data_IF_366981723155
#
_entry.id   IF_366981723155
#
_cell.length_a   1.000
_cell.length_b   1.000
_cell.length_c   1.000
_cell.angle_alpha   90.00
_cell.angle_beta   90.00
_cell.angle_gamma   90.00
#
_symmetry.space_group_name_H-M   'P 1'
#
loop_
_entity.id
_entity.type
_entity.pdbx_description
1 polymer ?
#
# COMPACT_ATOMS: atom_id res chain seq x y z
N UNK A 1 89.93 -37.70 -0.58
CA UNK A 1 90.92 -37.26 0.58
C UNK A 1 89.87 -36.27 1.54
N UNK A 2 89.11 -36.56 2.94
CA UNK A 2 88.57 -36.33 3.84
C UNK A 2 87.74 -35.19 3.74
N UNK A 3 86.40 -35.01 4.23
CA UNK A 3 86.01 -35.60 5.36
C UNK A 3 84.74 -34.84 5.39
N UNK A 4 83.53 -35.57 5.73
CA UNK A 4 81.82 -35.16 6.32
C UNK A 4 81.96 -34.02 7.60
N UNK A 5 81.10 -33.32 7.55
CA UNK A 5 80.66 -32.89 8.87
C UNK A 5 79.26 -32.35 8.79
N UNK A 6 78.01 -32.73 9.58
CA UNK A 6 76.30 -32.01 9.25
C UNK A 6 76.66 -30.93 10.45
N UNK A 7 75.89 -29.75 10.16
CA UNK A 7 75.65 -29.31 11.25
C UNK A 7 73.51 -29.26 11.35
N UNK A 8 73.27 -29.47 11.80
CA UNK A 8 71.77 -29.79 12.33
C UNK A 8 71.59 -28.14 12.97
N UNK A 9 70.52 -27.87 12.88
CA UNK A 9 69.75 -26.65 13.66
C UNK A 9 68.85 -26.75 13.53
N UNK A 10 68.37 -26.81 14.91
CA UNK A 10 67.09 -26.66 15.48
C UNK A 10 66.48 -25.23 15.94
N UNK A 11 65.21 -25.18 16.11
CA UNK A 11 64.39 -24.72 16.76
C UNK A 11 64.08 -22.72 15.61
N UNK A 12 62.33 -23.05 15.10
CA UNK A 12 61.90 -21.88 15.91
C UNK A 12 60.11 -22.39 15.46
N UNK A 13 59.57 -22.40 16.28
CA UNK A 13 58.40 -21.92 16.63
C UNK A 13 57.59 -20.58 16.55
N UNK A 14 57.17 -20.58 15.34
CA UNK A 14 55.90 -19.37 14.93
C UNK A 14 54.47 -19.52 15.53
N UNK A 15 54.08 -18.70 16.72
CA UNK A 15 53.03 -19.13 17.29
C UNK A 15 51.51 -18.30 16.46
N UNK A 16 50.43 -18.75 16.63
CA UNK A 16 49.65 -18.05 16.24
C UNK A 16 48.91 -16.53 15.91
N UNK A 17 48.17 -16.14 15.02
CA UNK A 17 46.78 -16.20 15.03
C UNK A 17 46.06 -15.66 13.68
N UNK A 18 45.32 -16.89 13.24
CA UNK A 18 44.75 -16.54 11.92
C UNK A 18 43.67 -15.56 12.76
N UNK A 19 43.55 -14.13 12.20
CA UNK A 19 42.02 -13.24 12.48
C UNK A 19 41.32 -13.65 11.18
N UNK A 20 39.97 -13.97 12.26
CA UNK A 20 38.93 -14.01 11.31
C UNK A 20 38.33 -12.67 10.72
N UNK A 21 38.79 -12.73 9.14
CA UNK A 21 37.81 -11.63 8.53
C UNK A 21 36.67 -11.46 8.93
N UNK A 22 35.83 -10.38 9.80
CA UNK A 22 34.66 -9.76 10.00
C UNK A 22 34.58 -9.45 8.62
N UNK A 23 33.74 -9.78 7.40
CA UNK A 23 32.87 -8.79 6.42
C UNK A 23 31.67 -7.88 7.41
N UNK A 24 32.10 -6.76 7.86
CA UNK A 24 30.74 -6.14 8.34
C UNK A 24 30.71 -5.41 6.98
N UNK A 25 29.90 -6.34 6.24
CA UNK A 25 28.56 -5.99 5.44
C UNK A 25 27.70 -5.55 6.48
N UNK A 26 27.75 -4.57 6.52
CA UNK A 26 26.14 -4.12 6.72
C UNK A 26 24.93 -4.15 6.27
N UNK A 27 24.82 -5.21 6.71
CA UNK A 27 23.46 -5.87 6.57
C UNK A 27 22.27 -4.06 5.81
N UNK A 28 22.53 -4.44 4.22
CA UNK A 28 21.01 -3.45 4.10
C UNK A 28 19.58 -3.90 4.33
N UNK A 29 19.26 -3.76 5.12
CA UNK A 29 17.85 -3.56 5.75
C UNK A 29 17.07 -3.86 4.55
N UNK A 30 16.64 -5.36 4.38
CA UNK A 30 15.60 -5.56 3.09
C UNK A 30 14.55 -4.50 3.27
N UNK A 31 14.82 -3.46 2.40
CA UNK A 31 13.37 -2.71 2.16
C UNK A 31 11.62 -3.21 2.73
N UNK A 32 11.18 -2.41 3.45
CA UNK A 32 9.99 -2.95 4.58
C UNK A 32 9.25 -2.97 3.01
N UNK A 33 8.55 -4.00 2.66
CA UNK A 33 7.56 -4.36 1.53
C UNK A 33 5.99 -3.56 2.51
N UNK A 34 6.21 -2.25 2.12
CA UNK A 34 5.01 -0.87 2.88
C UNK A 34 5.32 -0.50 3.65
N UNK A 35 4.48 0.53 4.91
CA UNK A 35 4.32 0.81 6.39
C UNK A 35 4.41 0.33 7.35
N UNK A 36 4.54 -1.22 6.90
CA UNK A 36 4.38 -1.87 8.18
C UNK A 36 3.13 -1.67 8.95
N UNK A 37 2.54 -2.81 10.03
CA UNK A 37 1.21 -2.97 10.16
C UNK A 37 0.87 -1.53 11.82
N UNK A 38 2.19 -1.35 11.89
CA UNK A 38 1.76 0.17 12.84
C UNK A 38 1.11 1.50 11.91
N UNK A 39 0.32 2.22 12.31
CA UNK A 39 -0.18 3.43 11.70
C UNK A 39 0.77 4.39 12.13
N UNK A 40 1.48 5.05 10.67
CA UNK A 40 2.11 5.73 10.99
C UNK A 40 1.41 7.60 10.89
N UNK A 41 2.04 8.17 11.67
CA UNK A 41 1.59 9.47 12.16
C UNK A 41 1.28 10.04 10.56
N UNK A 42 0.18 10.76 10.66
CA UNK A 42 -0.41 11.65 9.19
C UNK A 42 -1.04 10.60 8.74
N UNK A 43 -1.42 9.43 8.77
CA UNK A 43 -1.85 8.24 7.78
C UNK A 43 -3.07 7.59 8.34
N UNK A 44 -3.72 6.91 7.60
CA UNK A 44 -4.81 6.36 7.78
C UNK A 44 -5.54 4.99 7.55
N UNK A 45 -5.56 4.38 7.81
CA UNK A 45 -6.60 3.08 7.73
C UNK A 45 -7.66 3.10 7.01
N UNK A 46 -8.04 2.88 5.32
CA UNK A 46 -9.12 3.31 5.11
C UNK A 46 -10.31 2.26 4.60
N UNK A 47 -11.57 2.11 5.84
CA UNK A 47 -12.19 0.82 5.84
C UNK A 47 -13.64 1.11 5.44
N UNK A 48 -14.16 -0.38 4.96
CA UNK A 48 -15.81 -0.10 5.03
C UNK A 48 -16.01 0.16 6.00
N UNK A 49 -17.31 1.12 6.27
CA UNK A 49 -18.02 0.98 7.62
C UNK A 49 -19.60 0.75 7.36
N UNK A 50 -20.38 -0.05 6.53
CA UNK A 50 -21.38 -0.97 6.46
C UNK A 50 -20.93 -2.23 6.05
N UNK A 51 -22.01 -3.19 6.33
CA UNK A 51 -22.01 -4.64 5.91
C UNK A 51 -22.23 -4.02 4.29
N UNK A 52 -22.10 -5.57 2.92
CA UNK A 52 -21.09 -6.78 3.98
C UNK A 52 -19.77 -7.16 4.48
N UNK A 53 -19.30 -5.25 3.75
CA UNK A 53 -17.91 -5.53 3.58
C UNK A 53 -17.22 -4.77 5.28
N UNK A 54 -18.15 -4.60 6.00
CA UNK A 54 -17.88 -4.25 7.46
C UNK A 54 -16.76 -4.52 7.96
N UNK A 55 -15.48 -3.31 8.17
CA UNK A 55 -14.32 -4.08 8.68
C UNK A 55 -13.53 -4.08 7.59
N UNK A 56 -13.45 -4.09 6.65
CA UNK A 56 -12.85 -4.34 5.53
C UNK A 56 -11.91 -3.28 5.43
N UNK A 57 -10.61 -3.62 4.56
CA UNK A 57 -9.74 -2.46 4.42
C UNK A 57 -9.12 -1.97 3.10
N UNK A 58 -8.96 -0.95 2.93
CA UNK A 58 -8.32 -0.61 1.10
C UNK A 58 -6.60 -1.34 1.60
N UNK A 59 -6.62 -1.93 0.25
CA UNK A 59 -5.11 -2.28 -0.34
C UNK A 59 -4.90 -2.48 -1.47
N UNK A 60 -3.80 -2.42 -1.89
CA UNK A 60 -3.64 -3.11 -3.16
C UNK A 60 -3.38 -4.59 -3.65
N UNK A 61 -3.93 -4.99 -4.89
CA UNK A 61 -3.51 -6.40 -5.29
C UNK A 61 -2.50 -6.09 -6.17
N UNK A 62 -1.61 -6.83 -6.39
CA UNK A 62 -0.58 -7.27 -5.42
C UNK A 62 -0.54 -6.25 -4.39
N UNK A 63 -0.37 -6.65 -2.90
CA UNK A 63 0.07 -6.33 -1.84
C UNK A 63 1.02 -5.27 -1.86
N UNK A 64 1.18 -3.93 -1.35
CA UNK A 64 2.06 -3.15 -1.33
C UNK A 64 2.97 -2.55 -3.01
N UNK A 65 2.37 -2.66 -3.95
CA UNK A 65 2.74 -2.72 -5.72
C UNK A 65 1.11 -1.86 -6.16
N UNK A 66 1.75 -0.87 -7.47
CA UNK A 66 0.53 -0.66 -8.01
C UNK A 66 -0.14 -1.38 -8.48
N UNK A 67 -1.73 -1.21 -8.49
CA UNK A 67 -2.58 -2.66 -8.84
C UNK A 67 -4.10 -2.30 -8.70
N UNK A 68 -4.73 -3.37 -8.68
CA UNK A 68 -6.00 -2.95 -8.14
C UNK A 68 -6.42 -2.81 -6.70
N UNK A 69 -7.42 -1.40 -6.99
CA UNK A 69 -7.66 -1.35 -5.78
C UNK A 69 -9.03 -2.66 -4.90
N UNK A 70 -8.67 -2.66 -3.45
CA UNK A 70 -9.87 -3.81 -2.81
C UNK A 70 -9.91 -3.70 -1.38
N UNK A 71 -11.17 -3.78 -0.99
CA UNK A 71 -10.94 -3.58 0.49
C UNK A 71 -11.57 -5.17 1.10
N UNK A 72 -10.23 -5.27 1.89
CA UNK A 72 -9.93 -7.00 2.27
C UNK A 72 -9.67 -6.90 3.70
N UNK A 73 -9.02 -8.32 4.01
CA UNK A 73 -8.57 -8.50 5.75
C UNK A 73 -7.58 -7.23 6.04
N UNK A 74 -7.59 -7.02 7.31
CA UNK A 74 -7.15 -6.13 7.85
C UNK A 74 -5.27 -6.53 8.04
N UNK A 75 -5.12 -7.28 7.85
CA UNK A 75 -3.57 -8.17 7.78
C UNK A 75 -2.54 -7.64 6.81
N UNK A 76 -3.47 -7.41 5.64
CA UNK A 76 -2.92 -6.49 4.39
C UNK A 76 -3.06 -4.99 4.27
N UNK A 77 -4.16 -4.39 5.16
CA UNK A 77 -4.47 -3.26 4.79
C UNK A 77 -3.07 -1.96 4.60
N UNK A 78 -3.49 -0.86 3.77
CA UNK A 78 -2.87 -0.06 3.27
C UNK A 78 -2.91 1.42 4.36
N UNK A 79 -1.88 2.06 4.37
CA UNK A 79 -2.12 2.99 4.96
C UNK A 79 -2.48 4.09 3.85
N UNK A 80 -2.91 5.35 4.44
CA UNK A 80 -3.41 6.04 3.23
C UNK A 80 -3.60 7.78 3.90
N UNK A 81 -3.14 8.99 2.68
CA UNK A 81 -4.05 10.02 3.46
C UNK A 81 -4.13 11.12 2.18
N UNK A 82 -5.29 12.05 2.55
CA UNK A 82 -5.29 12.69 1.27
C UNK A 82 -4.21 13.99 1.42
N UNK A 83 -3.69 14.02 0.53
CA UNK A 83 -2.49 15.15 0.01
C UNK A 83 -2.81 15.64 -1.83
N UNK A 84 -3.31 17.28 -1.56
CA UNK A 84 -3.40 17.78 -3.01
C UNK A 84 -4.35 17.41 -3.60
N UNK A 85 -5.54 16.61 -3.05
CA UNK A 85 -6.31 16.29 -3.99
C UNK A 85 -6.50 14.72 -4.19
N UNK A 86 -5.23 14.04 -3.77
CA UNK A 86 -4.68 12.74 -4.31
C UNK A 86 -4.88 12.04 -2.73
N UNK A 87 -5.81 11.21 -3.28
CA UNK A 87 -5.18 9.66 -2.38
C UNK A 87 -4.41 9.04 -2.39
N UNK A 88 -3.12 9.17 -1.47
CA UNK A 88 -2.03 8.77 -1.37
C UNK A 88 -1.89 7.45 -0.52
N UNK A 89 -1.45 6.26 -0.78
CA UNK A 89 -1.20 5.12 -0.23
C UNK A 89 0.96 5.36 0.28
N UNK A 90 0.83 5.26 1.40
CA UNK A 90 1.95 4.76 2.25
C UNK A 90 3.15 3.80 1.42
N UNK A 91 4.17 3.82 1.40
CA UNK A 91 4.75 2.48 0.66
C UNK A 91 6.34 2.64 1.58
N UNK A 92 6.02 2.88 2.73
CA UNK A 92 7.52 3.52 3.46
C UNK A 92 8.18 4.47 3.48
N UNK A 93 8.94 4.34 4.66
CA UNK A 93 9.82 5.46 4.67
C UNK A 93 11.22 5.62 3.68
N UNK A 94 11.64 6.63 2.31
CA UNK A 94 12.41 6.80 1.50
C UNK A 94 11.85 6.12 0.16
N UNK A 95 10.31 5.87 0.37
CA UNK A 95 9.72 5.23 -0.90
C UNK A 95 8.89 6.27 -0.99
N UNK A 96 8.80 6.05 -2.75
CA UNK A 96 7.97 7.05 -3.26
C UNK A 96 6.11 6.65 -3.27
N UNK A 97 5.23 7.43 -3.02
CA UNK A 97 3.37 6.22 -2.65
C UNK A 97 3.20 6.44 -4.05
N UNK A 98 2.08 5.67 -3.91
CA UNK A 98 1.08 5.43 -4.96
C UNK A 98 0.03 6.79 -4.68
N UNK A 99 -0.84 6.74 -5.92
CA UNK A 99 -1.75 7.46 -6.02
C UNK A 99 -3.07 6.48 -6.62
N UNK A 100 -4.25 6.36 -5.70
CA UNK A 100 -5.69 5.88 -6.46
C UNK A 100 -5.74 6.87 -7.37
N UNK A 101 -5.88 6.17 -8.54
CA UNK A 101 -6.61 6.51 -10.05
C UNK A 101 -7.95 6.16 -10.05
N UNK A 102 -8.59 7.16 -10.64
CA UNK A 102 -10.38 6.81 -10.90
C UNK A 102 -10.34 6.60 -12.41
N UNK A 103 -10.80 5.63 -13.08
CA UNK A 103 -11.55 5.34 -14.50
C UNK A 103 -12.01 6.68 -15.31
N UNK A 104 -11.23 7.73 -16.47
CA UNK A 104 -12.35 8.41 -16.69
C UNK A 104 -12.87 7.81 -17.77
N UNK A 105 -14.23 7.56 -17.70
CA UNK A 105 -14.94 6.88 -19.16
C UNK A 105 -15.18 7.97 -20.19
N UNK A 106 -15.54 7.03 -21.41
CA UNK A 106 -16.42 7.81 -22.30
C UNK A 106 -17.67 8.20 -22.15
N UNK A 107 -18.18 7.04 -21.59
CA UNK A 107 -19.58 7.55 -21.19
C UNK A 107 -20.03 8.02 -19.45
N UNK A 108 -20.04 9.14 -19.58
CA UNK A 108 -20.03 9.79 -17.79
C UNK A 108 -21.58 9.66 -16.99
N UNK A 109 -22.54 8.65 -17.42
CA UNK A 109 -23.27 8.00 -17.17
C UNK A 109 -23.40 6.91 -16.49
N UNK A 110 -22.16 6.09 -17.06
CA UNK A 110 -21.91 4.65 -16.62
C UNK A 110 -22.23 4.41 -14.61
N UNK A 111 -22.29 3.49 -14.30
CA UNK A 111 -22.65 3.51 -12.31
C UNK A 111 -21.40 3.29 -11.78
N UNK A 112 -20.37 2.58 -12.51
CA UNK A 112 -19.12 2.05 -11.91
C UNK A 112 -18.01 2.93 -12.15
N UNK A 113 -16.99 3.42 -11.55
CA UNK A 113 -15.41 3.41 -12.21
C UNK A 113 -14.25 3.00 -11.83
N UNK A 114 -13.75 2.16 -12.46
CA UNK A 114 -13.05 1.13 -11.83
C UNK A 114 -11.88 2.03 -11.07
N UNK A 115 -11.06 1.44 -10.15
CA UNK A 115 -10.50 2.38 -9.11
C UNK A 115 -8.86 1.60 -9.21
N UNK A 116 -7.39 2.24 -8.89
CA UNK A 116 -6.27 1.26 -9.18
C UNK A 116 -5.30 2.60 -8.58
N UNK A 117 -4.19 2.15 -8.18
CA UNK A 117 -2.99 2.56 -7.01
C UNK A 117 -1.85 2.59 -8.42
N UNK A 118 -1.29 4.21 -8.54
CA UNK A 118 -0.35 3.80 -9.56
C UNK A 118 0.73 4.68 -9.55
N UNK A 119 1.85 4.36 -9.67
CA UNK A 119 3.13 5.42 -9.58
C UNK A 119 2.63 6.78 -10.13
N UNK A 120 1.69 7.05 -10.97
CA UNK A 120 1.57 8.31 -11.70
C UNK A 120 0.16 8.80 -10.76
N UNK A 121 -0.13 10.45 -10.33
CA UNK A 121 -0.92 10.98 -10.22
C UNK A 121 -2.15 10.41 -10.52
N UNK A 122 -3.46 10.32 -10.03
CA UNK A 122 -4.43 11.01 -10.58
C UNK A 122 -4.94 12.19 -11.26
N UNK A 123 -5.27 12.23 -12.53
CA UNK A 123 -5.85 13.41 -13.41
C UNK A 123 -7.02 13.27 -13.38
N UNK A 124 -7.80 12.51 -13.02
CA UNK A 124 -9.49 12.42 -12.94
C UNK A 124 -9.94 12.40 -11.96
N UNK A 125 -10.68 13.84 -11.43
CA UNK A 125 -11.27 13.98 -9.99
C UNK A 125 -9.95 14.16 -9.17
N UNK A 126 -10.83 14.60 -7.91
CA UNK A 126 -10.58 14.97 -6.52
C UNK A 126 -10.91 14.24 -5.03
N UNK A 127 -10.09 13.65 -4.30
CA UNK A 127 -10.42 13.19 -3.10
C UNK A 127 -10.46 13.95 -2.36
N UNK A 128 -11.30 13.62 -0.92
CA UNK A 128 -11.06 14.55 0.04
C UNK A 128 -11.32 13.63 1.38
N UNK A 129 -11.30 14.42 2.66
CA UNK A 129 -11.97 13.56 3.55
C UNK A 129 -13.63 14.65 3.97
N UNK A 130 -14.53 14.08 4.58
CA UNK A 130 -15.41 14.91 5.08
C UNK A 130 -15.83 13.96 6.22
N UNK A 131 -15.40 14.73 7.49
CA UNK A 131 -15.30 13.80 8.70
C UNK A 131 -14.45 12.82 8.59
N UNK A 132 -14.79 11.32 8.76
CA UNK A 132 -14.17 10.25 8.42
C UNK A 132 -14.33 9.76 6.85
N UNK A 133 -15.55 9.96 6.22
CA UNK A 133 -16.05 9.67 5.01
C UNK A 133 -14.56 9.74 3.78
N UNK A 134 -13.94 9.16 3.61
CA UNK A 134 -13.23 9.30 1.68
C UNK A 134 -14.47 9.52 0.94
N UNK A 135 -14.31 10.74 0.12
CA UNK A 135 -14.79 11.60 -0.77
C UNK A 135 -14.34 11.51 -1.90
N UNK A 136 -14.88 11.42 -3.14
CA UNK A 136 -14.37 11.57 -4.41
C UNK A 136 -15.15 12.42 -5.08
N UNK A 137 -14.68 13.62 -6.20
CA UNK A 137 -15.81 14.38 -6.82
C UNK A 137 -14.99 15.09 -8.41
N UNK A 138 -15.89 14.93 -9.18
CA UNK A 138 -15.15 15.72 -10.42
C UNK A 138 -15.99 16.43 -10.71
N UNK A 139 -15.42 17.66 -11.67
CA UNK A 139 -16.80 19.05 -12.67
C UNK A 139 -17.20 18.25 -13.26
N UNK A 140 -17.03 17.00 -14.03
CA UNK A 140 -17.00 16.30 -15.24
C UNK A 140 -18.87 15.22 -14.74
N UNK A 141 -18.95 15.02 -13.58
CA UNK A 141 -19.69 13.94 -12.94
C UNK A 141 -20.43 14.72 -11.97
N UNK A 142 -21.81 14.94 -11.93
CA UNK A 142 -22.80 15.22 -10.82
C UNK A 142 -22.86 13.72 -9.94
N UNK A 143 -23.07 14.50 -8.90
CA UNK A 143 -23.01 12.91 -7.83
C UNK A 143 -24.06 13.31 -6.79
N UNK A 144 -25.02 12.77 -6.48
CA UNK A 144 -25.61 13.04 -4.86
C UNK A 144 -24.80 12.67 -3.77
N UNK A 145 -24.11 11.75 -3.57
CA UNK A 145 -23.54 11.21 -2.75
C UNK A 145 -21.57 11.23 -3.61
N UNK A 146 -20.86 11.91 -2.60
CA UNK A 146 -19.33 11.89 -3.05
C UNK A 146 -18.68 10.75 -2.12
N UNK A 147 -19.71 10.47 -1.25
CA UNK A 147 -19.12 9.29 -0.34
C UNK A 147 -19.27 7.57 -0.49
N UNK A 148 -20.32 7.72 -1.97
CA UNK A 148 -20.69 6.64 -2.87
C UNK A 148 -20.04 5.77 -2.63
N UNK A 149 -19.61 4.21 -2.72
CA UNK A 149 -18.43 3.61 -2.89
C UNK A 149 -19.34 1.80 -3.09
N UNK A 150 -18.84 1.54 -4.22
CA UNK A 150 -19.18 -0.11 -4.34
C UNK A 150 -18.35 -1.15 -4.56
N UNK A 151 -18.31 -2.22 -3.63
CA UNK A 151 -17.10 -2.83 -3.76
C UNK A 151 -18.09 -3.97 -4.56
N UNK A 152 -17.47 -4.90 -5.65
CA UNK A 152 -18.25 -5.41 -6.71
C UNK A 152 -16.70 -6.94 -5.95
N UNK A 153 -17.42 -7.93 -7.17
CA UNK A 153 -17.00 -9.66 -7.53
C UNK A 153 -14.95 -8.94 -7.38
N UNK A 154 -14.85 -9.88 -6.51
CA UNK A 154 -13.21 -9.99 -5.83
C UNK A 154 -12.90 -8.98 -5.13
N UNK A 155 -13.33 -8.52 -4.32
CA UNK A 155 -13.59 -7.48 -3.74
C UNK A 155 -12.88 -5.89 -4.05
N UNK A 156 -13.43 -5.82 -5.45
CA UNK A 156 -12.96 -4.13 -5.70
C UNK A 156 -13.96 -3.07 -5.62
N UNK A 157 -12.61 -2.55 -5.31
CA UNK A 157 -13.45 -0.91 -4.70
C UNK A 157 -13.81 -0.01 -6.68
N UNK A 158 -15.18 0.55 -6.22
CA UNK A 158 -15.19 1.46 -7.94
C UNK A 158 -16.04 2.60 -6.90
N UNK A 159 -15.82 3.94 -7.54
CA UNK A 159 -16.41 4.85 -7.56
C UNK A 159 -18.28 4.34 -8.09
N UNK A 160 -19.08 4.94 -7.04
CA UNK A 160 -20.66 4.85 -7.58
C UNK A 160 -21.06 6.68 -7.92
N UNK A 161 -21.05 6.24 -9.02
CA UNK A 161 -21.65 7.77 -10.01
C UNK A 161 -23.28 7.28 -9.74
N UNK A 162 -23.83 6.62 -9.21
CA UNK A 162 -25.52 6.24 -9.09
C UNK A 162 -25.87 6.68 -7.41
N UNK A 163 -27.08 6.71 -7.25
CA UNK A 163 -27.98 6.63 -6.01
C UNK A 163 -27.10 5.77 -5.36
N UNK A 164 -26.61 5.73 -3.64
CA UNK A 164 -26.45 5.13 -3.08
C UNK A 164 -27.83 4.31 -2.81
N UNK A 165 -27.38 2.83 -2.76
CA UNK A 165 -28.99 1.66 -1.97
C UNK A 165 -29.58 1.73 -2.88
N UNK A 166 -29.72 2.14 -4.20
CA UNK A 166 -30.64 2.48 -5.15
C UNK A 166 -30.13 2.23 -6.55
N UNK A 167 -30.58 0.81 -6.93
CA UNK A 167 -30.38 0.50 -8.32
C UNK A 167 -28.87 -0.27 -8.08
N UNK A 168 -28.27 -0.79 -7.16
CA UNK A 168 -27.17 -1.24 -6.95
C UNK A 168 -26.43 -1.89 -7.86
N UNK A 169 -25.55 -1.80 -8.95
CA UNK A 169 -25.05 -2.86 -9.76
C UNK A 169 -25.00 -4.50 -9.42
N UNK A 170 -25.75 -5.06 -10.07
CA UNK A 170 -26.07 -6.70 -9.83
C UNK A 170 -23.67 -7.31 -9.88
N UNK A 171 -24.07 -8.07 -8.62
CA UNK A 171 -22.89 -8.35 -7.95
C UNK A 171 -21.85 -7.29 -7.35
N UNK A 172 -22.52 -5.62 -6.80
CA UNK A 172 -21.74 -5.25 -6.30
C UNK A 172 -22.64 -4.92 -4.78
N UNK A 173 -21.58 -4.10 -3.78
CA UNK A 173 -22.56 -3.79 -2.85
C UNK A 173 -22.01 -1.99 -2.26
N UNK A 174 -23.13 -1.57 -2.27
CA UNK A 174 -22.87 0.29 -1.59
C UNK A 174 -21.98 0.07 -0.58
N UNK A 175 -21.13 0.52 -0.82
CA UNK A 175 -19.96 1.30 0.38
C UNK A 175 -19.86 2.74 0.94
N UNK A 176 -19.96 2.96 2.47
CA UNK A 176 -19.18 3.72 2.51
C UNK A 176 -18.35 3.77 3.10
N UNK A 177 -16.85 3.99 3.15
CA UNK A 177 -15.78 4.06 3.35
C UNK A 177 -15.10 5.16 3.74
N UNK A 178 -14.23 5.15 5.21
CA UNK A 178 -13.68 6.08 5.82
C UNK A 178 -12.06 5.78 7.24
N UNK A 179 -11.47 6.90 7.28
CA UNK A 179 -10.47 6.49 7.89
C UNK A 179 -10.65 6.29 9.12
N UNK A 180 -9.99 5.55 9.34
CA UNK A 180 -9.98 5.38 10.96
C UNK A 180 -8.44 5.27 11.48
N UNK A 181 -7.86 6.05 12.60
CA UNK A 181 -6.99 6.39 13.09
C UNK A 181 -6.42 5.50 14.35
N UNK A 182 -7.35 4.60 14.64
CA UNK A 182 -7.00 3.59 15.98
C UNK A 182 -6.68 2.26 15.20
N UNK A 183 -5.57 1.56 16.19
CA UNK A 183 -4.94 0.19 15.77
C UNK A 183 -6.00 -0.51 14.77
N UNK A 184 -5.53 -1.21 14.18
CA UNK A 184 -6.07 -2.64 13.68
C UNK A 184 -6.74 -3.67 14.67
N UNK A 185 -8.10 -3.80 14.59
CA UNK A 185 -8.60 -4.79 15.63
C UNK A 185 -9.26 -5.79 14.69
#
# INVERSE_FOLDING_TARGET
MRISIAALYLLSAIGALAQPANPVGHAITARQDGPGTTLQSGWYWIRAVVAPNFHKYLQTTPTNKPGTAVLESYTTAGQYSVQDGQLVANTGAGSSPFYLNVEKPVDLKQRTLATWFNTTKNTFGTFAFQGDALTWSTPEIQRQNLAAWLVCAQQKLYINTGAYGYQTPSGCADQTVGADSNTLL
#
